data_IF_758490012400
#
_entry.id   IF_758490012400
#
_cell.length_a   1.000
_cell.length_b   1.000
_cell.length_c   1.000
_cell.angle_alpha   90.00
_cell.angle_beta   90.00
_cell.angle_gamma   90.00
#
_symmetry.space_group_name_H-M   'P 1'
#
loop_
_entity.id
_entity.type
_entity.pdbx_description
1 polymer ?
#
# COMPACT_ATOMS: atom_id res chain seq x y z
N UNK A 1 -19.58 -8.17 -6.51
CA UNK A 1 -19.50 -8.73 -4.67
C UNK A 1 -20.38 -9.92 -5.04
N UNK A 2 -20.04 -10.73 -3.71
CA UNK A 2 -20.89 -12.02 -3.72
C UNK A 2 -22.37 -11.71 -2.71
N UNK A 3 -23.02 -12.54 -3.54
CA UNK A 3 -24.70 -12.56 -3.67
C UNK A 3 -25.09 -12.52 -2.25
N UNK A 4 -26.07 -11.43 -1.43
CA UNK A 4 -26.36 -11.57 -0.35
C UNK A 4 -27.14 -13.25 0.19
N UNK A 5 -27.13 -13.90 -0.74
CA UNK A 5 -27.76 -15.79 -0.64
C UNK A 5 -26.68 -16.60 -0.57
N UNK A 6 -25.34 -16.43 -1.23
CA UNK A 6 -24.38 -16.97 -0.94
C UNK A 6 -23.53 -16.82 0.38
N UNK A 7 -23.59 -15.36 0.69
CA UNK A 7 -23.43 -15.05 1.84
C UNK A 7 -23.81 -15.75 3.12
N UNK A 8 -24.88 -15.66 3.15
CA UNK A 8 -25.59 -15.91 3.85
C UNK A 8 -26.10 -17.51 4.22
N UNK A 9 -25.65 -18.36 3.30
CA UNK A 9 -25.16 -19.73 3.20
C UNK A 9 -23.72 -20.25 3.63
N UNK A 10 -22.60 -19.34 3.48
CA UNK A 10 -21.47 -19.21 4.08
C UNK A 10 -21.15 -19.08 5.52
N UNK A 11 -22.00 -17.93 6.10
CA UNK A 11 -21.95 -17.80 7.37
C UNK A 11 -22.98 -18.75 8.25
N UNK A 12 -23.32 -19.14 7.85
CA UNK A 12 -24.52 -20.31 8.05
C UNK A 12 -23.59 -21.63 8.16
N UNK A 13 -22.87 -21.75 7.42
CA UNK A 13 -22.21 -23.55 7.14
C UNK A 13 -21.07 -23.17 8.05
N UNK A 14 -20.47 -22.01 8.40
CA UNK A 14 -19.17 -21.76 9.38
C UNK A 14 -19.62 -21.23 10.75
N UNK A 15 -21.16 -21.47 10.83
CA UNK A 15 -21.27 -21.35 12.24
C UNK A 15 -20.82 -19.67 12.66
N UNK A 16 -20.33 -18.62 11.93
CA UNK A 16 -20.55 -17.95 12.02
C UNK A 16 -21.81 -16.84 11.33
N UNK A 17 -22.14 -15.50 12.66
CA UNK A 17 -22.72 -14.51 13.30
C UNK A 17 -22.69 -13.45 12.34
N UNK A 18 -23.31 -12.34 11.74
CA UNK A 18 -23.20 -11.33 11.59
C UNK A 18 -22.35 -9.89 12.95
N UNK A 19 -22.63 -10.58 13.88
CA UNK A 19 -21.74 -9.84 15.10
C UNK A 19 -20.12 -10.33 14.94
N UNK A 20 -20.23 -10.99 14.38
CA UNK A 20 -18.60 -11.46 13.87
C UNK A 20 -18.04 -10.90 12.71
N UNK A 21 -18.95 -9.71 12.30
CA UNK A 21 -18.32 -8.96 11.05
C UNK A 21 -17.06 -8.20 11.66
N UNK A 22 -16.03 -7.94 10.97
CA UNK A 22 -14.88 -7.06 11.36
C UNK A 22 -14.98 -5.92 10.63
N UNK A 23 -15.10 -5.98 9.23
CA UNK A 23 -14.58 -5.15 7.74
C UNK A 23 -14.98 -5.73 6.82
N UNK A 24 -14.99 -4.27 5.93
CA UNK A 24 -14.92 -4.70 4.29
C UNK A 24 -13.70 -4.09 3.59
N UNK A 25 -13.26 -4.76 2.78
CA UNK A 25 -12.46 -4.34 1.62
C UNK A 25 -12.68 -4.26 0.39
N UNK A 26 -12.10 -3.85 -0.37
CA UNK A 26 -12.33 -4.42 -1.82
C UNK A 26 -12.75 -5.80 -2.54
N UNK A 27 -11.84 -5.83 -1.50
CA UNK A 27 -11.82 -7.99 -2.42
C UNK A 27 -12.48 -8.70 -1.50
N UNK A 28 -12.72 -8.59 -0.24
CA UNK A 28 -13.09 -9.55 0.79
C UNK A 28 -13.68 -8.38 1.99
N UNK A 29 -14.76 -9.45 2.18
CA UNK A 29 -15.63 -9.13 3.96
C UNK A 29 -14.99 -10.22 4.59
N UNK A 30 -14.40 -9.26 5.73
CA UNK A 30 -13.88 -10.01 7.32
C UNK A 30 -14.55 -10.27 8.13
N UNK A 31 -14.12 -11.64 8.85
CA UNK A 31 -15.12 -12.06 9.83
C UNK A 31 -14.37 -12.16 11.34
N UNK A 32 -14.63 -12.77 12.37
CA UNK A 32 -14.08 -13.20 13.76
C UNK A 32 -14.14 -14.12 13.12
N UNK A 33 -13.48 -15.68 13.39
CA UNK A 33 -13.85 -17.07 12.97
C UNK A 33 -13.63 -17.64 14.64
N UNK A 34 -12.94 -17.34 15.17
CA UNK A 34 -12.59 -17.67 16.73
C UNK A 34 -11.32 -16.78 17.41
N UNK A 35 -10.74 -17.03 18.29
CA UNK A 35 -10.11 -16.06 19.38
C UNK A 35 -8.72 -15.95 18.54
N UNK A 36 -8.12 -16.70 17.45
CA UNK A 36 -7.05 -16.66 17.06
C UNK A 36 -6.91 -16.28 15.27
N UNK A 37 -7.98 -16.50 14.78
CA UNK A 37 -8.34 -16.77 13.42
C UNK A 37 -9.60 -15.75 12.87
N UNK A 38 -9.37 -15.32 11.55
CA UNK A 38 -10.10 -14.34 11.13
C UNK A 38 -10.39 -15.34 9.52
N UNK A 39 -11.63 -15.13 9.25
CA UNK A 39 -12.28 -15.84 7.79
C UNK A 39 -12.66 -14.88 7.04
N UNK A 40 -11.89 -14.64 5.70
CA UNK A 40 -11.88 -13.63 4.75
C UNK A 40 -12.93 -14.35 3.67
N UNK A 41 -13.89 -13.49 3.03
CA UNK A 41 -15.16 -14.26 2.13
C UNK A 41 -14.75 -13.34 0.91
N UNK A 42 -13.94 -14.32 -0.22
CA UNK A 42 -13.43 -13.63 -1.76
C UNK A 42 -14.74 -14.12 -2.53
N UNK A 43 -14.57 -13.36 -3.45
CA UNK A 43 -15.30 -13.77 -5.55
C UNK A 43 -14.51 -15.31 -5.53
N UNK A 44 -15.35 -16.06 -5.98
CA UNK A 44 -14.44 -17.20 -6.74
C UNK A 44 -13.36 -16.83 -7.42
N UNK A 45 -12.97 -16.06 -8.45
CA UNK A 45 -12.24 -15.47 -8.96
C UNK A 45 -10.36 -15.32 -8.53
N UNK A 46 -11.10 -14.74 -7.10
CA UNK A 46 -9.79 -14.68 -6.38
C UNK A 46 -8.91 -16.13 -6.02
N UNK A 47 -9.19 -17.18 -6.21
CA UNK A 47 -8.56 -18.16 -6.00
C UNK A 47 -7.05 -18.20 -6.69
N UNK A 48 -6.90 -18.07 -7.71
CA UNK A 48 -5.53 -17.96 -8.10
C UNK A 48 -4.53 -17.22 -7.67
N UNK A 49 -4.77 -15.79 -7.33
CA UNK A 49 -4.42 -14.98 -6.61
C UNK A 49 -3.64 -15.49 -4.93
N UNK A 50 -5.13 -15.75 -4.43
CA UNK A 50 -4.71 -16.49 -3.29
C UNK A 50 -3.94 -17.50 -2.99
N UNK A 51 -3.33 -17.97 -3.52
CA UNK A 51 -2.39 -19.17 -3.60
C UNK A 51 -1.65 -19.10 -3.41
N UNK A 52 -1.48 -17.70 -4.74
CA UNK A 52 0.19 -16.88 -5.11
C UNK A 52 0.61 -16.05 -3.42
N UNK A 53 -0.82 -15.20 -2.70
CA UNK A 53 -0.51 -14.92 -1.54
C UNK A 53 0.09 -15.51 -0.37
N UNK A 54 -0.81 -16.68 0.18
CA UNK A 54 -0.50 -18.33 0.96
C UNK A 54 0.95 -18.18 0.44
N UNK A 55 1.59 -18.60 -0.31
CA UNK A 55 2.69 -18.92 -0.71
C UNK A 55 3.84 -17.61 -0.64
N UNK A 56 3.24 -16.62 -0.71
CA UNK A 56 4.51 -15.33 -0.79
C UNK A 56 3.74 -15.04 0.94
N UNK A 57 3.04 -15.22 1.82
CA UNK A 57 3.13 -15.07 3.01
C UNK A 57 4.07 -16.22 3.87
N UNK A 58 4.09 -17.70 3.20
CA UNK A 58 4.96 -18.64 3.43
C UNK A 58 6.33 -18.45 3.44
N UNK A 59 7.02 -17.53 2.65
CA UNK A 59 7.93 -17.03 2.17
C UNK A 59 8.95 -16.07 3.07
N UNK A 60 8.02 -15.31 3.62
CA UNK A 60 8.51 -13.97 4.46
C UNK A 60 8.93 -14.90 5.77
N UNK A 61 10.73 -14.26 5.89
CA UNK A 61 10.97 -14.12 6.95
C UNK A 61 11.33 -13.41 7.87
N UNK A 62 10.24 -13.47 9.67
CA UNK A 62 10.35 -11.94 9.77
C UNK A 62 11.02 -11.86 11.24
N UNK A 63 12.12 -12.78 11.62
CA UNK A 63 12.48 -13.16 12.81
C UNK A 63 13.18 -11.48 13.16
N UNK A 64 13.48 -10.76 12.55
CA UNK A 64 13.66 -9.28 12.78
C UNK A 64 12.26 -8.18 12.52
N UNK A 65 11.57 -8.38 12.53
CA UNK A 65 10.27 -7.94 12.50
C UNK A 65 9.73 -7.59 14.01
N UNK A 66 9.60 -6.27 14.47
CA UNK A 66 8.45 -5.91 15.82
C UNK A 66 7.24 -6.27 15.87
N UNK A 67 6.83 -7.05 14.28
CA UNK A 67 5.05 -6.81 14.57
C UNK A 67 5.16 -8.46 13.65
N UNK A 68 3.55 -8.91 14.10
CA UNK A 68 3.38 -9.89 13.29
C UNK A 68 2.80 -9.42 12.09
N UNK A 69 3.04 -10.59 10.76
CA UNK A 69 3.36 -10.60 9.43
C UNK A 69 1.82 -11.63 9.01
N UNK A 70 1.12 -11.62 8.17
CA UNK A 70 -0.29 -12.12 8.20
C UNK A 70 0.48 -13.59 7.53
N UNK A 71 -0.61 -14.72 7.97
CA UNK A 71 -0.64 -15.84 7.56
C UNK A 71 -1.66 -16.24 6.76
N UNK A 72 -1.85 -16.76 5.42
CA UNK A 72 -2.88 -17.96 5.21
C UNK A 72 -3.00 -19.27 5.55
N UNK A 73 -3.85 -19.70 7.05
CA UNK A 73 -3.99 -21.36 7.17
C UNK A 73 -4.42 -22.02 6.47
N UNK A 74 -5.91 -21.61 5.30
CA UNK A 74 -6.30 -22.73 4.74
C UNK A 74 -7.19 -21.77 3.57
N UNK A 75 -6.99 -22.20 2.42
CA UNK A 75 -8.04 -21.74 1.34
C UNK A 75 -9.16 -22.56 1.01
N UNK A 76 -10.36 -22.32 1.21
CA UNK A 76 -11.27 -23.10 0.66
C UNK A 76 -11.93 -22.73 -0.36
N UNK A 77 -12.44 -23.39 -1.13
CA UNK A 77 -13.35 -23.41 -2.37
C UNK A 77 -14.68 -23.79 -1.92
N UNK A 78 -15.65 -22.69 -1.81
CA UNK A 78 -17.03 -23.11 -2.77
C UNK A 78 -17.17 -22.76 -3.73
N UNK A 79 -18.61 -23.33 -3.97
CA UNK A 79 -20.01 -22.88 -5.20
C UNK A 79 -19.55 -21.86 -6.05
N UNK A 80 -19.46 -20.70 -5.03
CA UNK A 80 -20.02 -19.55 -5.83
C UNK A 80 -19.48 -18.32 -4.46
N UNK A 81 -17.97 -19.22 -4.04
CA UNK A 81 -17.66 -18.02 -3.32
C UNK A 81 -15.89 -18.88 -2.78
N UNK A 82 -14.92 -18.29 -2.60
CA UNK A 82 -13.88 -18.43 -1.74
C UNK A 82 -13.51 -17.94 -0.49
N UNK A 83 -12.94 -18.80 0.43
CA UNK A 83 -12.74 -18.27 1.73
C UNK A 83 -11.17 -18.44 1.70
N UNK A 84 -10.25 -17.85 2.80
CA UNK A 84 -9.64 -18.01 3.42
C UNK A 84 -9.41 -17.90 5.19
N UNK A 85 -8.76 -18.69 5.81
CA UNK A 85 -8.69 -19.23 7.39
C UNK A 85 -7.74 -18.15 7.46
N UNK A 86 -7.15 -17.17 8.14
CA UNK A 86 -6.28 -16.53 8.28
C UNK A 86 -5.66 -16.01 9.88
N UNK A 87 -4.94 -15.88 10.06
CA UNK A 87 -4.15 -15.47 11.44
C UNK A 87 -4.90 -14.59 11.92
N UNK A 88 -5.44 -14.34 13.19
CA UNK A 88 -5.77 -12.92 13.33
C UNK A 88 -4.38 -12.38 14.19
N UNK A 89 -4.37 -11.02 13.79
CA UNK A 89 -3.20 -10.11 14.55
C UNK A 89 -3.99 -9.67 15.74
N UNK A 90 -3.28 -9.17 16.30
CA UNK A 90 -4.34 -8.49 17.60
C UNK A 90 -4.09 -6.79 17.47
N UNK A 91 -4.77 -6.33 17.55
CA UNK A 91 -4.74 -4.97 17.67
C UNK A 91 -6.08 -4.37 16.86
N UNK A 92 -5.83 -3.06 16.94
CA UNK A 92 -7.12 -2.40 16.05
C UNK A 92 -6.43 -1.18 14.96
N UNK A 93 -7.50 -1.08 14.31
CA UNK A 93 -6.91 0.02 13.12
C UNK A 93 -7.28 1.33 13.92
N UNK A 94 -5.93 1.95 13.42
CA UNK A 94 -5.56 3.21 13.71
C UNK A 94 -5.74 4.32 13.04
N UNK A 95 -6.43 4.53 11.71
CA UNK A 95 -6.01 5.42 10.98
C UNK A 95 -7.58 6.18 11.63
N UNK A 96 -8.82 5.68 12.26
CA UNK A 96 -9.77 6.58 12.75
C UNK A 96 -9.74 7.19 14.39
N UNK A 97 -8.24 7.41 14.80
CA UNK A 97 -7.72 7.66 16.11
C UNK A 97 -6.49 8.54 15.87
N UNK A 98 -5.97 8.66 14.77
CA UNK A 98 -4.77 9.49 14.68
C UNK A 98 -5.01 10.93 15.20
N UNK A 99 -6.79 11.49 14.90
CA UNK A 99 -6.69 12.92 14.53
C UNK A 99 -7.18 13.15 16.08
N UNK A 100 -7.23 12.12 16.67
CA UNK A 100 -7.41 12.42 18.57
C UNK A 100 -6.09 12.40 19.20
N UNK A 101 -4.81 12.12 18.94
CA UNK A 101 -3.10 12.05 19.15
C UNK A 101 -2.91 13.68 19.13
N UNK A 102 -2.41 13.67 20.63
CA UNK A 102 -2.16 14.75 21.22
C UNK A 102 -0.40 15.21 20.23
N UNK A 103 0.14 16.47 20.57
CA UNK A 103 1.55 15.84 20.41
C UNK A 103 2.82 15.18 20.11
N UNK A 104 2.44 14.60 21.54
CA UNK A 104 3.43 13.49 22.05
C UNK A 104 3.19 12.42 21.81
N UNK A 105 2.28 11.79 21.76
CA UNK A 105 1.31 10.70 21.15
C UNK A 105 1.95 10.65 19.32
N UNK A 106 1.00 11.86 18.89
CA UNK A 106 1.67 11.76 17.16
C UNK A 106 3.38 11.60 16.89
N UNK A 107 3.60 12.22 17.64
CA UNK A 107 5.32 11.90 17.54
C UNK A 107 5.96 10.46 17.87
N UNK A 108 5.39 10.02 18.92
CA UNK A 108 5.76 8.76 19.32
C UNK A 108 5.21 7.73 17.99
N UNK A 109 4.43 8.37 17.45
CA UNK A 109 3.08 7.05 16.76
C UNK A 109 4.46 7.55 15.12
N UNK A 110 4.37 8.38 15.29
CA UNK A 110 5.63 8.60 13.58
C UNK A 110 6.92 8.06 13.94
N UNK A 111 7.58 7.70 14.80
CA UNK A 111 9.07 7.44 15.50
C UNK A 111 8.62 5.59 15.25
N UNK A 112 7.25 4.91 15.55
CA UNK A 112 7.27 3.80 15.47
C UNK A 112 6.75 3.33 13.87
N UNK A 113 6.21 4.61 13.28
CA UNK A 113 5.30 4.03 11.74
C UNK A 113 6.63 4.14 10.88
N UNK A 114 7.63 4.34 11.42
CA UNK A 114 9.09 5.33 10.29
C UNK A 114 10.00 3.97 10.65
N UNK A 115 10.05 3.16 12.02
CA UNK A 115 10.50 2.54 12.23
C UNK A 115 9.94 0.86 11.56
N UNK A 116 8.70 0.80 11.67
CA UNK A 116 8.41 -0.52 11.41
C UNK A 116 8.21 -0.42 9.70
N UNK A 117 8.46 0.42 8.90
CA UNK A 117 8.47 0.62 7.41
C UNK A 117 9.88 0.12 7.31
N UNK A 118 10.41 0.61 8.10
CA UNK A 118 12.28 -0.27 7.76
C UNK A 118 12.79 -1.35 8.24
N UNK A 119 11.49 -1.80 8.98
CA UNK A 119 11.33 -3.17 9.37
C UNK A 119 10.50 -4.31 8.22
N UNK A 120 10.03 -3.81 7.43
CA UNK A 120 9.43 -4.18 5.78
C UNK A 120 10.63 -4.71 5.37
N UNK A 121 11.39 -3.59 5.56
CA UNK A 121 12.37 -3.75 3.88
C UNK A 121 13.85 -4.60 4.38
N UNK A 122 13.73 -5.44 5.72
CA UNK A 122 14.80 -6.38 6.46
C UNK A 122 13.78 -7.77 6.02
N UNK A 123 12.64 -7.64 5.87
CA UNK A 123 12.14 -9.24 5.85
C UNK A 123 12.78 -9.88 4.46
N UNK A 124 13.51 -10.80 4.80
CA UNK A 124 14.07 -12.06 3.62
C UNK A 124 13.09 -12.63 2.75
N UNK A 125 13.07 -12.69 1.49
CA UNK A 125 11.77 -13.44 0.78
C UNK A 125 12.77 -14.38 0.16
N UNK A 126 11.85 -15.86 -0.26
CA UNK A 126 12.39 -16.95 -1.25
C UNK A 126 13.23 -16.03 -2.63
N UNK A 127 13.96 -16.76 -3.21
CA UNK A 127 14.52 -16.03 -4.67
C UNK A 127 13.09 -16.22 -5.47
N UNK A 128 12.24 -17.10 -5.39
CA UNK A 128 11.01 -16.90 -6.69
C UNK A 128 10.37 -15.75 -6.28
N UNK A 129 10.24 -14.90 -5.16
CA UNK A 129 9.89 -13.45 -5.06
C UNK A 129 10.41 -12.53 -5.20
N UNK A 130 11.89 -12.85 -5.30
CA UNK A 130 12.46 -11.72 -5.75
C UNK A 130 12.38 -10.69 -6.93
N UNK A 131 11.38 -11.07 -7.91
CA UNK A 131 10.92 -10.41 -8.88
C UNK A 131 10.37 -9.28 -8.57
N UNK A 132 10.46 -8.01 -9.45
CA UNK A 132 10.02 -6.46 -9.27
C UNK A 132 8.76 -6.59 -8.97
N UNK A 133 7.52 -7.44 -9.61
CA UNK A 133 6.35 -7.81 -9.30
C UNK A 133 5.83 -8.78 -8.54
N UNK A 134 5.09 -9.09 -7.62
CA UNK A 134 4.87 -10.39 -6.42
C UNK A 134 3.67 -11.02 -7.02
N UNK A 135 2.46 -10.00 -6.72
CA UNK A 135 1.27 -10.76 -6.82
C UNK A 135 0.51 -9.88 -8.21
N UNK A 136 0.47 -9.26 -8.88
CA UNK A 136 0.00 -7.99 -9.50
C UNK A 136 -0.17 -9.22 -11.24
N UNK A 137 -1.31 -9.05 -11.66
CA UNK A 137 -1.90 -10.08 -13.14
C UNK A 137 -1.29 -9.48 -14.04
N UNK A 138 -0.39 -7.99 -13.95
CA UNK A 138 0.63 -7.41 -15.06
C UNK A 138 1.99 -8.42 -15.19
N UNK A 139 2.26 -9.12 -16.29
CA UNK A 139 3.53 -9.08 -16.53
C UNK A 139 4.08 -7.80 -17.33
N UNK A 140 5.06 -6.98 -16.76
CA UNK A 140 6.14 -5.62 -17.45
C UNK A 140 6.96 -6.59 -17.40
N UNK A 141 7.71 -6.69 -18.56
CA UNK A 141 8.85 -6.90 -18.88
C UNK A 141 10.06 -5.58 -18.69
N UNK A 142 11.03 -5.87 -17.38
CA UNK A 142 11.58 -4.13 -17.21
C UNK A 142 13.29 -4.72 -16.90
N UNK A 143 14.14 -3.85 -17.13
CA UNK A 143 15.05 -4.00 -16.83
C UNK A 143 15.82 -4.05 -15.11
N UNK A 144 14.95 -3.34 -14.66
CA UNK A 144 15.29 -2.57 -13.34
C UNK A 144 14.19 -2.13 -12.75
N UNK A 145 14.12 -1.98 -11.57
CA UNK A 145 13.36 -1.01 -10.65
C UNK A 145 12.92 0.08 -11.78
N UNK A 146 13.83 1.49 -12.25
CA UNK A 146 13.30 2.61 -12.93
C UNK A 146 12.73 2.22 -14.21
N UNK A 147 13.32 1.05 -15.04
CA UNK A 147 12.55 0.77 -16.63
C UNK A 147 11.28 0.26 -15.98
N UNK A 148 10.72 -0.54 -14.79
CA UNK A 148 9.45 -0.90 -14.00
C UNK A 148 8.73 0.38 -14.14
N UNK A 149 8.79 1.49 -13.24
CA UNK A 149 8.52 2.42 -12.61
C UNK A 149 7.75 3.06 -13.88
N UNK A 150 9.14 3.16 -15.40
CA UNK A 150 8.93 4.29 -16.81
C UNK A 150 7.68 3.68 -17.69
N UNK A 151 7.73 2.30 -17.68
CA UNK A 151 6.55 1.63 -18.02
C UNK A 151 5.39 0.99 -17.72
N UNK A 152 5.24 1.41 -16.31
CA UNK A 152 3.83 1.62 -15.47
C UNK A 152 3.42 3.02 -15.65
N UNK A 153 4.30 3.79 -15.91
CA UNK A 153 4.09 5.18 -16.08
C UNK A 153 2.87 5.57 -17.42
N UNK A 154 4.24 5.14 -18.24
CA UNK A 154 3.56 5.48 -19.89
C UNK A 154 2.31 4.94 -20.07
N UNK A 155 2.00 3.43 -19.48
CA UNK A 155 0.75 2.86 -19.72
C UNK A 155 0.20 3.20 -18.60
N UNK A 156 0.11 3.15 -17.59
CA UNK A 156 -0.78 4.08 -17.16
C UNK A 156 -1.39 5.53 -17.74
N UNK A 157 -0.35 6.13 -18.38
CA UNK A 157 -0.55 7.78 -19.03
C UNK A 157 -1.62 7.60 -19.97
N UNK A 158 -1.10 6.29 -20.71
CA UNK A 158 -2.36 6.20 -22.17
C UNK A 158 -3.71 6.12 -21.85
N UNK A 159 -4.47 6.07 -20.51
CA UNK A 159 -5.64 5.87 -19.50
C UNK A 159 -6.04 7.38 -19.20
N UNK A 160 -5.44 8.23 -18.48
CA UNK A 160 -5.30 9.20 -17.77
C UNK A 160 -5.22 10.49 -18.16
N UNK A 161 -4.35 10.01 -19.40
CA UNK A 161 -3.81 11.57 -19.80
C UNK A 161 -4.63 12.33 -20.55
N UNK A 162 -5.59 12.16 -20.90
CA UNK A 162 -6.70 13.61 -21.08
C UNK A 162 -7.47 14.44 -20.00
N UNK A 163 -7.31 13.47 -18.67
CA UNK A 163 -7.84 13.88 -17.98
C UNK A 163 -6.91 15.05 -16.88
N UNK A 164 -5.37 14.39 -17.03
CA UNK A 164 -4.16 15.20 -16.42
C UNK A 164 -4.33 16.47 -17.30
N UNK A 165 -4.44 15.97 -18.14
CA UNK A 165 -3.73 17.36 -19.55
C UNK A 165 -4.94 18.56 -19.41
N UNK A 166 -6.25 18.15 -18.50
CA UNK A 166 -7.10 19.20 -18.67
C UNK A 166 -7.17 19.87 -17.18
N UNK A 167 -6.42 19.03 -16.16
CA UNK A 167 -5.97 19.77 -14.75
C UNK A 167 -5.07 19.99 -14.26
N UNK A 168 -4.00 19.59 -14.91
CA UNK A 168 -2.28 19.19 -14.24
C UNK A 168 -1.85 20.07 -15.16
N UNK A 169 -0.74 21.58 -14.37
CA UNK A 169 -0.48 22.84 -15.30
C UNK A 169 0.74 22.08 -16.32
N UNK A 170 1.33 22.51 -17.19
CA UNK A 170 2.36 22.04 -17.99
C UNK A 170 2.34 20.58 -17.70
N UNK A 171 1.38 19.40 -17.95
CA UNK A 171 1.46 18.41 -17.78
C UNK A 171 2.04 17.47 -18.68
N UNK A 172 2.43 17.32 -20.19
CA UNK A 172 3.55 17.06 -20.71
C UNK A 172 4.69 17.22 -20.37
N UNK A 173 5.18 18.56 -20.02
CA UNK A 173 6.34 18.51 -19.57
C UNK A 173 6.68 18.02 -18.31
N UNK A 174 6.09 18.38 -17.63
CA UNK A 174 6.02 17.30 -16.44
C UNK A 174 5.90 15.64 -16.30
N UNK A 175 5.48 15.05 -17.53
CA UNK A 175 5.53 13.58 -17.37
C UNK A 175 6.70 13.20 -18.42
N UNK A 176 7.36 13.95 -19.13
CA UNK A 176 8.13 14.03 -20.17
C UNK A 176 9.50 14.05 -18.55
N UNK A 177 9.74 14.94 -17.84
CA UNK A 177 10.42 15.18 -17.06
C UNK A 177 10.70 13.68 -15.95
N UNK A 178 9.31 13.12 -15.35
CA UNK A 178 9.29 11.91 -14.82
C UNK A 178 9.89 10.76 -15.77
N UNK A 179 9.69 10.68 -16.88
CA UNK A 179 10.09 9.66 -17.65
C UNK A 179 11.86 9.37 -18.02
N UNK A 180 12.24 10.95 -17.95
CA UNK A 180 13.80 10.96 -17.98
C UNK A 180 14.32 11.06 -16.64
N UNK A 181 13.93 11.14 -15.71
CA UNK A 181 14.15 10.78 -14.51
C UNK A 181 14.66 8.89 -13.87
N UNK A 182 13.46 8.48 -14.70
CA UNK A 182 13.60 6.90 -14.69
C UNK A 182 14.11 6.85 -16.09
N UNK A 183 14.48 7.01 -16.85
CA UNK A 183 15.47 6.05 -17.58
C UNK A 183 16.89 6.25 -17.39
N UNK A 184 17.76 6.44 -16.42
CA UNK A 184 18.81 6.19 -15.63
C UNK A 184 18.78 4.54 -14.77
N UNK A 185 19.19 3.50 -15.37
CA UNK A 185 19.30 2.59 -14.71
C UNK A 185 19.59 2.27 -12.99
N UNK A 186 18.40 1.60 -12.46
CA UNK A 186 18.26 1.29 -10.91
C UNK A 186 19.23 0.62 -10.47
N UNK A 187 20.29 1.21 -10.06
CA UNK A 187 21.63 0.85 -9.36
C UNK A 187 22.19 0.27 -7.70
N UNK A 188 20.22 0.82 -7.17
CA UNK A 188 20.28 0.58 -5.35
C UNK A 188 19.93 -0.57 -5.09
N UNK A 189 19.66 -0.68 -3.53
CA UNK A 189 18.93 -2.31 -3.01
C UNK A 189 17.78 -2.40 -3.14
N UNK A 190 17.42 -3.69 -3.96
CA UNK A 190 16.17 -4.09 -3.91
C UNK A 190 15.87 -4.58 -2.32
N UNK A 191 14.39 -4.17 -2.22
CA UNK A 191 13.89 -5.03 -0.59
C UNK A 191 12.28 -5.27 -0.85
N UNK A 192 11.83 -5.28 -0.24
CA UNK A 192 10.49 -5.90 -0.08
C UNK A 192 9.92 -4.00 0.50
N UNK A 193 8.55 -4.02 -0.88
CA UNK A 193 7.96 -2.85 -0.37
C UNK A 193 6.25 -3.59 -0.40
N UNK A 194 5.90 -2.86 0.69
CA UNK A 194 4.25 -3.06 0.98
C UNK A 194 3.63 -2.82 -0.12
N UNK A 195 3.75 -1.20 -0.72
CA UNK A 195 3.01 -0.39 -1.96
C UNK A 195 1.93 -0.24 -1.60
N UNK A 196 1.46 0.01 -0.53
CA UNK A 196 0.08 0.48 0.27
C UNK A 196 0.43 1.01 1.49
N UNK A 197 1.70 1.17 2.11
CA UNK A 197 1.70 1.00 3.49
C UNK A 197 1.37 2.79 4.00
N UNK A 198 0.28 2.63 4.95
CA UNK A 198 -0.59 3.75 5.58
C UNK A 198 -1.11 3.48 6.51
N UNK A 199 -1.77 3.87 7.53
CA UNK A 199 -2.46 4.08 9.06
C UNK A 199 -3.83 2.82 8.90
N UNK A 200 -4.21 2.86 8.09
CA UNK A 200 -5.79 1.74 7.79
C UNK A 200 -5.11 -0.05 7.64
N UNK A 201 -3.62 0.62 7.26
CA UNK A 201 -3.27 -1.62 6.85
C UNK A 201 -2.30 -1.57 8.05
N UNK A 202 -2.40 -0.58 9.11
CA UNK A 202 -1.79 -0.85 10.46
C UNK A 202 -2.86 -1.43 11.91
N UNK A 203 -2.03 -2.56 12.30
CA UNK A 203 -2.78 -2.65 14.09
C UNK A 203 -1.98 -2.05 14.98
N UNK A 204 -2.70 -1.77 15.92
CA UNK A 204 -1.94 -1.26 17.08
C UNK A 204 -2.67 -1.94 18.30
N UNK A 205 -1.77 -1.38 19.78
CA UNK A 205 -1.82 -2.45 20.68
C UNK A 205 -2.64 -1.05 21.43
N UNK A 206 -2.97 -1.32 22.96
CA UNK A 206 -3.41 0.38 23.66
C UNK A 206 -2.72 0.94 24.08
N UNK A 207 -1.38 0.74 23.90
CA UNK A 207 -0.31 1.74 23.63
C UNK A 207 0.51 2.50 22.79
N UNK A 208 -0.66 1.95 21.23
CA UNK A 208 -0.49 2.81 20.29
C UNK A 208 1.23 2.34 19.48
N UNK A 209 1.69 1.23 19.88
CA UNK A 209 2.49 0.46 18.87
C UNK A 209 1.65 -0.51 18.33
N UNK A 210 2.79 -0.28 16.94
CA UNK A 210 2.01 -1.43 15.72
C UNK A 210 2.54 -2.91 16.02
N UNK A 211 1.81 -3.33 15.87
CA UNK A 211 1.73 -5.22 16.50
C UNK A 211 1.32 -5.89 15.33
N UNK A 212 0.52 -5.46 14.23
CA UNK A 212 0.71 -6.06 12.87
C UNK A 212 0.98 -4.81 11.56
N UNK A 213 1.60 -5.69 10.71
CA UNK A 213 1.16 -4.81 9.19
C UNK A 213 0.71 -5.79 8.23
N UNK A 214 -0.67 -5.41 7.70
CA UNK A 214 -1.47 -6.31 6.91
C UNK A 214 -1.75 -5.73 5.37
N UNK A 215 -2.42 -6.25 4.39
CA UNK A 215 -3.05 -6.42 3.29
C UNK A 215 -1.65 -5.77 2.17
N UNK A 216 -1.19 -6.83 2.81
CA UNK A 216 0.26 -7.12 1.02
C UNK A 216 -0.85 -7.64 0.20
N UNK A 217 -0.83 -6.79 -1.05
CA UNK A 217 -1.66 -7.06 -2.05
C UNK A 217 -1.01 -6.94 -3.65
N UNK A 218 -1.96 -6.67 -4.44
CA UNK A 218 -1.75 -6.63 -6.05
C UNK A 218 -0.56 -5.37 -6.07
N UNK A 219 -0.22 -4.30 -5.00
CA UNK A 219 0.79 -3.07 -4.99
C UNK A 219 2.02 -3.71 -4.45
N UNK A 220 2.27 -4.91 -3.98
CA UNK A 220 3.13 -5.77 -3.46
C UNK A 220 4.58 -5.60 -4.69
N UNK A 221 5.51 -5.19 -4.22
CA UNK A 221 6.83 -5.29 -5.12
C UNK A 221 8.04 -5.68 -4.08
N UNK A 222 9.34 -6.04 -5.01
CA UNK A 222 10.75 -6.17 -5.01
C UNK A 222 11.37 -5.23 -5.54
N UNK A 223 11.63 -3.96 -4.91
CA UNK A 223 12.30 -2.66 -5.56
C UNK A 223 12.89 -1.76 -4.66
N UNK A 224 12.65 -0.30 -4.81
CA UNK A 224 13.53 0.41 -3.74
C UNK A 224 12.57 0.31 -2.54
N UNK A 225 12.94 0.35 -1.36
CA UNK A 225 12.31 0.45 -0.64
C UNK A 225 12.16 2.15 -0.05
N UNK A 226 13.01 2.96 -0.32
CA UNK A 226 11.81 4.54 -0.64
C UNK A 226 11.20 4.64 -0.77
N UNK A 227 10.02 3.70 -2.44
CA UNK A 227 8.98 3.83 -2.78
C UNK A 227 7.86 3.81 -1.67
N UNK A 228 8.00 2.86 -0.32
CA UNK A 228 7.56 2.56 0.61
C UNK A 228 7.65 3.76 1.37
N UNK A 229 8.62 3.95 1.41
CA UNK A 229 8.73 5.48 2.71
C UNK A 229 8.09 7.00 1.87
N UNK A 230 8.23 7.25 0.66
CA UNK A 230 7.43 8.07 -0.49
C UNK A 230 5.77 7.98 -0.02
N UNK A 231 4.93 6.36 -0.12
CA UNK A 231 3.99 6.33 0.67
C UNK A 231 3.21 6.46 1.77
N UNK A 232 4.22 6.31 2.50
CA UNK A 232 3.60 6.48 3.65
C UNK A 232 3.94 7.28 4.49
N UNK A 233 4.43 8.77 3.80
CA UNK A 233 4.84 10.40 3.97
C UNK A 233 3.06 10.48 3.08
N UNK A 234 3.06 10.12 1.74
CA UNK A 234 1.57 11.28 1.07
C UNK A 234 0.63 10.42 1.55
N UNK A 235 0.51 9.16 1.88
CA UNK A 235 -0.81 8.49 2.27
C UNK A 235 -1.29 8.56 3.66
N UNK A 236 0.03 9.70 4.13
CA UNK A 236 -0.35 9.36 5.97
C UNK A 236 -1.76 10.36 6.25
N UNK A 237 -2.00 11.68 5.10
CA UNK A 237 -2.87 12.25 5.50
C UNK A 237 -3.97 12.60 3.96
N UNK A 238 -4.44 11.32 3.71
CA UNK A 238 -4.54 11.43 2.19
C UNK A 238 -5.79 12.05 2.09
N UNK A 239 -6.36 12.32 3.04
CA UNK A 239 -7.80 12.39 3.38
C UNK A 239 -7.44 13.96 3.66
N UNK A 240 -7.01 14.79 4.45
CA UNK A 240 -6.17 15.99 4.78
C UNK A 240 -6.98 16.27 6.46
N UNK A 241 -6.80 15.10 7.41
CA UNK A 241 -7.43 14.90 8.68
C UNK A 241 -6.75 15.84 9.30
N UNK A 242 -5.15 15.18 9.12
CA UNK A 242 -3.96 16.06 9.78
C UNK A 242 -3.54 17.11 9.81
N UNK A 243 -3.34 17.83 8.15
CA UNK A 243 -3.20 18.67 7.67
C UNK A 243 -1.58 18.82 7.43
N UNK A 244 -1.37 19.72 6.87
CA UNK A 244 0.19 20.06 6.12
C UNK A 244 0.93 19.90 6.77
N UNK A 245 1.07 21.22 8.39
CA UNK A 245 2.03 21.03 8.79
C UNK A 245 2.43 19.28 9.95
N UNK A 246 1.22 18.61 10.12
CA UNK A 246 1.75 17.69 10.52
C UNK A 246 2.49 16.31 9.40
N UNK A 247 2.20 16.53 8.09
CA UNK A 247 2.83 15.99 7.32
C UNK A 247 4.22 15.81 7.23
N UNK A 248 4.22 17.81 7.09
CA UNK A 248 5.90 18.30 6.88
C UNK A 248 6.53 17.37 7.94
N UNK A 249 6.18 17.78 9.74
CA UNK A 249 7.00 16.92 10.76
C UNK A 249 7.42 15.84 10.46
N UNK A 250 6.38 14.63 9.93
CA UNK A 250 6.55 13.23 9.47
C UNK A 250 7.89 13.06 8.33
N UNK A 251 7.59 14.10 7.23
CA UNK A 251 8.71 14.17 6.59
C UNK A 251 10.26 14.23 6.92
N UNK A 252 9.78 15.59 7.76
CA UNK A 252 11.34 15.87 8.42
C UNK A 252 11.97 15.05 9.51
N UNK A 253 11.21 14.07 10.09
CA UNK A 253 11.31 12.86 10.87
C UNK A 253 12.11 11.83 10.04
N UNK A 254 11.57 11.52 8.49
CA UNK A 254 12.15 11.04 7.88
C UNK A 254 13.36 11.34 7.08
N UNK A 255 13.68 12.36 6.61
CA UNK A 255 14.81 13.36 6.68
C UNK A 255 15.80 12.95 7.43
N UNK A 256 15.70 13.28 8.30
CA UNK A 256 16.58 13.68 9.61
C UNK A 256 17.10 12.05 10.12
N UNK A 257 16.59 10.95 9.38
CA UNK A 257 16.41 9.40 9.95
C UNK A 257 17.69 8.74 8.58
N UNK A 258 16.80 9.57 7.26
CA UNK A 258 17.27 8.85 6.71
C UNK A 258 18.47 9.17 5.63
N UNK A 259 18.52 10.85 5.84
CA UNK A 259 19.61 11.63 5.16
C UNK A 259 18.78 12.72 4.41
N UNK A 260 18.94 14.18 3.86
CA UNK A 260 19.05 15.14 3.34
C UNK A 260 18.80 14.45 1.73
N UNK A 261 19.30 13.38 1.14
CA UNK A 261 19.27 13.27 -0.17
C UNK A 261 18.13 12.33 -0.39
N UNK A 262 17.48 12.24 0.40
CA UNK A 262 16.18 11.05 0.09
C UNK A 262 14.91 11.67 -0.20
N UNK A 263 15.06 13.24 0.01
CA UNK A 263 13.99 13.98 -0.47
C UNK A 263 13.56 14.12 -1.85
N UNK A 264 14.36 14.17 -2.53
CA UNK A 264 14.44 13.88 -3.82
C UNK A 264 13.48 12.87 -4.61
N UNK A 265 14.07 11.61 -4.01
CA UNK A 265 13.64 10.34 -4.69
C UNK A 265 12.42 10.37 -4.01
N UNK A 266 11.92 10.63 -2.69
CA UNK A 266 10.75 10.87 -2.03
C UNK A 266 9.67 11.47 -2.73
N UNK A 267 10.31 12.74 -3.70
CA UNK A 267 9.43 13.32 -4.17
C UNK A 267 8.89 12.90 -5.81
N UNK A 268 10.13 12.46 -6.25
CA UNK A 268 9.69 11.75 -7.07
C UNK A 268 9.13 10.40 -7.17
N UNK A 269 8.97 9.91 -6.00
CA UNK A 269 8.03 8.68 -6.00
C UNK A 269 6.27 8.97 -5.95
N UNK A 270 6.18 10.47 -5.12
CA UNK A 270 4.87 10.65 -5.10
C UNK A 270 4.05 11.39 -6.49
N UNK A 271 5.31 11.62 -7.02
CA UNK A 271 4.69 12.36 -9.03
C UNK A 271 4.33 11.18 -9.19
N UNK A 272 5.22 10.00 -9.17
CA UNK A 272 4.85 8.68 -10.01
C UNK A 272 3.65 8.47 -9.51
N UNK A 273 3.41 7.98 -8.51
CA UNK A 273 2.00 7.18 -7.77
C UNK A 273 1.54 8.22 -8.10
N UNK A 274 1.20 9.48 -7.88
CA UNK A 274 -0.12 10.60 -8.21
C UNK A 274 -0.37 10.44 -9.62
N UNK A 275 0.30 9.43 -10.50
CA UNK A 275 -0.10 9.81 -12.08
C UNK A 275 -0.44 8.32 -11.78
N UNK A 276 0.21 7.27 -11.38
CA UNK A 276 0.04 5.71 -11.54
C UNK A 276 -1.45 5.38 -10.80
N UNK A 277 -1.90 6.44 -9.80
CA UNK A 277 -3.05 6.26 -9.00
C UNK A 277 -4.29 6.81 -9.25
N UNK A 278 -4.28 7.50 -10.44
CA UNK A 278 -4.83 9.00 -10.47
C UNK A 278 -6.83 8.23 -11.21
N UNK A 279 -6.67 7.09 -11.65
CA UNK A 279 -7.87 6.27 -12.16
C UNK A 279 -8.16 5.35 -10.72
N UNK A 280 -7.77 4.99 -10.05
CA UNK A 280 -8.26 3.46 -9.38
C UNK A 280 -9.22 3.54 -8.76
N UNK A 281 -10.13 4.51 -8.16
CA UNK A 281 -11.51 4.61 -7.74
C UNK A 281 -12.29 5.05 -8.74
N UNK A 282 -12.14 5.89 -9.91
CA UNK A 282 -12.84 6.27 -10.87
C UNK A 282 -12.45 6.24 -12.31
N UNK A 283 -12.84 5.44 -13.40
CA UNK A 283 -12.46 5.02 -14.40
C UNK A 283 -12.19 6.54 -14.85
N UNK A 284 -13.31 7.48 -15.17
CA UNK A 284 -13.27 9.01 -15.42
C UNK A 284 -12.99 9.88 -14.48
N UNK A 285 -11.94 9.30 -13.34
CA UNK A 285 -11.28 10.63 -13.22
C UNK A 285 -12.05 11.75 -11.99
N UNK A 286 -13.17 11.37 -11.54
CA UNK A 286 -14.24 11.91 -11.25
C UNK A 286 -13.71 12.00 -9.32
N UNK A 287 -13.75 11.45 -9.00
CA UNK A 287 -13.63 11.27 -7.18
C UNK A 287 -12.37 11.98 -6.56
N UNK A 288 -12.26 12.20 -5.20
CA UNK A 288 -11.23 12.87 -4.49
C UNK A 288 -10.08 12.23 -4.60
N UNK A 289 -9.99 11.29 -5.00
CA UNK A 289 -8.35 10.05 -5.05
C UNK A 289 -7.72 10.68 -6.23
N UNK A 290 -8.58 11.45 -7.41
CA UNK A 290 -8.03 11.96 -8.40
C UNK A 290 -7.30 13.41 -8.57
N UNK A 291 -8.54 14.29 -7.41
CA UNK A 291 -8.18 15.32 -7.06
C UNK A 291 -6.93 15.64 -6.17
N UNK A 292 -6.74 14.79 -5.42
CA UNK A 292 -5.58 14.77 -4.46
C UNK A 292 -4.63 14.38 -5.39
N UNK A 293 -4.33 13.65 -6.47
CA UNK A 293 -3.35 13.35 -7.34
C UNK A 293 -3.26 14.50 -7.86
N UNK A 294 -4.09 14.81 -8.40
CA UNK A 294 -3.85 16.83 -9.28
C UNK A 294 -3.43 18.06 -8.37
N UNK A 295 -3.66 17.81 -7.37
CA UNK A 295 -2.74 18.66 -6.10
C UNK A 295 -1.50 18.20 -6.06
N UNK A 296 -1.11 17.11 -5.78
CA UNK A 296 0.37 17.05 -5.92
C UNK A 296 1.15 16.98 -6.90
N UNK A 297 0.43 16.94 -8.43
CA UNK A 297 1.01 17.11 -9.68
C UNK A 297 1.37 18.58 -9.89
N UNK A 298 0.35 19.23 -9.42
CA UNK A 298 0.27 20.53 -9.47
C UNK A 298 1.05 21.79 -8.15
N UNK A 299 1.65 20.58 -7.58
CA UNK A 299 2.87 21.25 -6.16
C UNK A 299 4.00 21.38 -7.00
N UNK A 300 4.61 22.72 -7.01
CA UNK A 300 5.77 23.09 -7.82
C UNK A 300 6.86 22.66 -6.80
N UNK A 301 6.83 22.55 -5.13
CA UNK A 301 7.60 21.89 -4.28
C UNK A 301 8.21 20.79 -4.23
N UNK A 302 7.19 19.57 -5.00
CA UNK A 302 7.49 18.36 -5.35
C UNK A 302 8.51 18.55 -6.83
N UNK A 303 8.07 19.62 -8.02
CA UNK A 303 9.38 19.22 -8.68
C UNK A 303 10.59 20.18 -8.96
N UNK A 304 10.65 21.04 -7.88
CA UNK A 304 11.80 21.46 -7.42
C UNK A 304 12.57 20.85 -7.04
N UNK A 305 12.50 20.10 -5.96
CA UNK A 305 13.30 18.74 -5.58
C UNK A 305 14.15 17.81 -6.30
N UNK A 306 13.35 18.02 -7.63
CA UNK A 306 14.13 17.38 -8.87
C UNK A 306 15.30 18.19 -9.86
N UNK A 307 15.40 19.22 -9.54
CA UNK A 307 16.25 19.79 -10.25
C UNK A 307 17.93 19.68 -9.86
N UNK A 308 18.34 19.62 -8.54
CA UNK A 308 19.10 19.55 -7.71
C UNK A 308 19.52 18.48 -7.32
#
# INVERSE_FOLDING_TARGET
MITQNVRGYILKKYNISEANFLGKGQEAEVYSYDHARVLKLYKPTAYPKLEILKQFYESMNSNDANFELPKIHEIIKEKDAVLTIEKRIEGRNIQKNLSNYDEKELDSFFENYLSTILSIQRIKLENRFKGIKLLSDYEISSKDWNDFLKQSLLRKNMEVDRYLKRDVYDYEVKLNRLVDAFSVGYEGNYALVHGDYYPSNLLVNSDGQITGVIDFGLMTLYGDPLFDVALSWILFDLYDELGEIKLEKYLNKVVNKLGEEVRSTIHLYVLFYSIYSANFFSESCSDGHYQWSVRNLNNEKFWAALEN
#
